data_IF_178989558760
#
_entry.id   IF_178989558760
#
_cell.length_a   1.000
_cell.length_b   1.000
_cell.length_c   1.000
_cell.angle_alpha   90.00
_cell.angle_beta   90.00
_cell.angle_gamma   90.00
#
_symmetry.space_group_name_H-M   'P 1'
#
loop_
_entity.id
_entity.type
_entity.pdbx_description
1 polymer ?
#
# COMPACT_ATOMS: atom_id res chain seq x y z
N UNK A 1 11.56 8.68 -10.89
CA UNK A 1 10.01 8.34 -11.20
C UNK A 1 9.70 7.92 -9.71
N UNK A 2 8.56 8.60 -9.37
CA UNK A 2 7.78 8.57 -8.09
C UNK A 2 7.33 7.45 -7.61
N UNK A 3 6.91 6.42 -6.49
CA UNK A 3 6.01 5.30 -6.02
C UNK A 3 5.85 5.55 -4.94
N UNK A 4 4.63 4.86 -4.47
CA UNK A 4 4.56 5.05 -3.27
C UNK A 4 4.80 3.87 -1.90
N UNK A 5 4.53 4.85 -1.05
CA UNK A 5 5.10 3.85 0.25
C UNK A 5 4.49 2.86 0.66
N UNK A 6 4.88 1.66 0.90
CA UNK A 6 4.55 0.66 1.36
C UNK A 6 4.52 0.46 2.96
N UNK A 7 3.82 0.33 3.50
CA UNK A 7 3.40 -0.23 5.04
C UNK A 7 3.96 -1.62 5.14
N UNK A 8 4.74 -2.44 5.47
CA UNK A 8 4.47 -3.72 6.19
C UNK A 8 5.08 -4.15 7.61
N UNK A 9 3.98 -4.73 7.75
CA UNK A 9 4.29 -5.05 9.67
C UNK A 9 3.45 -6.35 9.99
N UNK A 10 3.77 -6.50 11.28
CA UNK A 10 3.00 -7.96 11.84
C UNK A 10 2.12 -7.35 12.47
N UNK A 11 0.76 -8.09 12.42
CA UNK A 11 -0.51 -7.98 12.75
C UNK A 11 -0.93 -9.17 13.82
N UNK A 12 -0.36 -8.88 15.61
CA UNK A 12 -0.65 -9.84 16.80
C UNK A 12 -2.37 -10.45 16.55
N UNK A 13 -3.42 -9.24 16.03
CA UNK A 13 -4.64 -9.48 16.10
C UNK A 13 -4.50 -10.56 15.01
N UNK A 14 -4.37 -10.56 13.81
CA UNK A 14 -4.69 -11.13 12.61
C UNK A 14 -3.91 -12.33 12.32
N UNK A 15 -2.45 -12.23 13.17
CA UNK A 15 -1.57 -13.40 13.63
C UNK A 15 -1.21 -13.09 11.50
N UNK A 16 -0.74 -12.56 11.27
CA UNK A 16 0.03 -12.48 9.86
C UNK A 16 0.48 -10.92 9.81
N UNK A 17 1.17 -10.97 8.50
CA UNK A 17 1.51 -9.61 7.87
C UNK A 17 0.24 -8.74 6.97
N UNK A 18 0.47 -7.38 7.49
CA UNK A 18 -0.50 -6.15 6.82
C UNK A 18 0.46 -5.55 6.04
N UNK A 19 0.46 -5.96 4.71
CA UNK A 19 0.81 -4.68 3.87
C UNK A 19 0.13 -3.44 3.68
N UNK A 20 0.55 -2.38 3.41
CA UNK A 20 -0.72 -1.43 3.00
C UNK A 20 0.05 -0.26 2.49
N UNK A 21 -0.70 0.58 1.23
CA UNK A 21 0.13 1.97 0.44
C UNK A 21 -1.34 3.18 1.13
N UNK A 22 -0.43 3.91 1.89
CA UNK A 22 -1.57 4.83 2.43
C UNK A 22 -2.07 6.15 1.24
N UNK A 23 -1.12 6.54 0.46
CA UNK A 23 -2.17 7.18 -0.44
C UNK A 23 -2.40 6.67 -1.38
N UNK A 24 -3.17 5.09 -1.16
CA UNK A 24 -4.90 4.54 -2.37
C UNK A 24 -5.19 3.83 -0.85
N UNK A 25 -6.17 4.64 -0.86
CA UNK A 25 -7.46 4.33 -0.22
C UNK A 25 -7.96 3.29 -0.18
N UNK A 26 -7.95 2.35 1.08
CA UNK A 26 -8.14 0.81 1.10
C UNK A 26 -6.94 0.13 0.21
N UNK A 27 -6.10 -0.05 0.06
CA UNK A 27 -5.00 -0.66 -0.85
C UNK A 27 -4.58 -1.21 0.16
N UNK A 28 -4.65 -2.47 0.34
CA UNK A 28 -4.44 -3.23 1.79
C UNK A 28 -3.92 -4.65 1.46
N UNK A 29 -3.06 -5.48 2.23
CA UNK A 29 -3.42 -6.94 1.82
C UNK A 29 -2.69 -7.91 2.79
N UNK A 30 -3.02 -8.89 3.36
CA UNK A 30 -3.10 -9.36 4.66
C UNK A 30 -2.38 -10.60 3.74
N UNK A 31 -0.97 -11.06 4.74
CA UNK A 31 -0.92 -12.83 4.46
C UNK A 31 -0.05 -13.00 5.49
N UNK A 32 0.08 -14.79 6.01
CA UNK A 32 1.10 -15.07 7.05
C UNK A 32 2.28 -14.80 6.62
N UNK A 33 2.60 -14.65 5.65
CA UNK A 33 4.08 -14.06 5.83
C UNK A 33 4.24 -13.03 5.19
N UNK A 34 5.27 -12.13 5.30
CA UNK A 34 5.75 -10.61 4.87
C UNK A 34 5.51 -10.93 3.37
N UNK A 35 6.92 -11.51 2.88
CA UNK A 35 6.83 -12.07 1.49
C UNK A 35 5.40 -11.81 -0.15
N UNK A 36 4.91 -12.66 1.11
CA UNK A 36 3.46 -12.76 0.88
C UNK A 36 2.59 -11.74 0.54
N UNK A 37 2.51 -11.20 1.60
CA UNK A 37 1.80 -10.31 1.52
C UNK A 37 2.34 -8.57 1.10
N UNK A 38 3.44 -8.86 0.96
CA UNK A 38 4.21 -7.60 -0.32
C UNK A 38 3.69 -7.81 -1.89
N UNK A 39 3.89 -9.20 -2.02
CA UNK A 39 3.28 -9.72 -3.18
C UNK A 39 1.73 -8.88 -3.27
N UNK A 40 1.08 -9.42 -2.19
CA UNK A 40 -0.10 -9.08 -2.80
C UNK A 40 -0.50 -7.59 -2.80
N UNK A 41 -0.16 -6.92 -2.07
CA UNK A 41 -0.46 -5.13 -1.87
C UNK A 41 0.23 -4.49 -3.56
N UNK A 42 1.20 -5.37 -3.96
CA UNK A 42 1.77 -4.93 -5.30
C UNK A 42 0.42 -5.35 -6.42
N UNK A 43 -0.10 -6.00 -6.19
CA UNK A 43 -0.94 -6.48 -7.09
C UNK A 43 -2.78 -5.82 -6.88
N UNK A 44 -2.81 -5.41 -5.73
CA UNK A 44 -3.96 -4.26 -5.03
C UNK A 44 -3.44 -3.37 -5.77
N UNK A 45 -2.86 -3.10 -5.65
CA UNK A 45 -1.47 -1.51 -6.31
C UNK A 45 -1.85 -1.21 -7.62
N UNK A 46 -1.92 -2.67 -8.42
CA UNK A 46 -2.17 -2.56 -9.93
C UNK A 46 -3.54 -2.60 -10.18
N UNK A 47 -4.47 -3.26 -9.63
CA UNK A 47 -5.85 -2.90 -9.54
C UNK A 47 -6.56 -1.95 -9.67
N UNK A 48 -6.34 -1.35 -8.53
CA UNK A 48 -6.35 0.10 -7.92
C UNK A 48 -6.17 1.18 -9.06
N UNK A 49 -5.29 1.19 -9.58
CA UNK A 49 -4.74 2.09 -10.53
C UNK A 49 -5.78 1.89 -11.72
N UNK A 50 -6.06 0.64 -12.05
CA UNK A 50 -6.27 0.44 -13.42
C UNK A 50 -8.10 0.61 -13.00
N UNK A 51 -8.40 0.40 -12.05
CA UNK A 51 -9.66 0.64 -11.39
C UNK A 51 -10.00 2.70 -11.91
N UNK A 52 -9.23 3.43 -11.24
CA UNK A 52 -9.61 4.27 -11.11
C UNK A 52 -8.81 5.08 -12.70
N UNK A 53 -8.43 4.64 -13.16
CA UNK A 53 -8.27 4.88 -14.94
C UNK A 53 -9.44 4.77 -15.15
N UNK A 54 -9.53 3.55 -15.16
CA UNK A 54 -11.09 3.09 -16.08
C UNK A 54 -12.33 3.85 -15.68
N UNK A 55 -12.56 4.48 -14.18
CA UNK A 55 -13.50 4.91 -13.97
C UNK A 55 -13.40 6.55 -14.48
N UNK A 56 -12.55 7.23 -15.02
CA UNK A 56 -12.10 8.72 -14.91
C UNK A 56 -11.77 9.45 -13.81
N UNK A 57 -11.47 8.50 -12.86
CA UNK A 57 -10.38 9.06 -11.60
C UNK A 57 -9.35 9.25 -11.46
N UNK A 58 -9.02 10.93 -10.87
CA UNK A 58 -7.90 11.21 -10.70
C UNK A 58 -6.62 9.75 -9.61
N UNK A 59 -5.68 9.21 -10.37
CA UNK A 59 -4.78 8.43 -9.44
C UNK A 59 -3.57 9.58 -8.70
N UNK A 60 -3.95 9.32 -6.99
CA UNK A 60 -2.69 10.47 -6.40
C UNK A 60 -1.35 10.26 -6.36
N UNK A 61 -1.00 11.75 -6.24
CA UNK A 61 0.40 11.31 -6.32
C UNK A 61 0.92 10.71 -4.67
N UNK A 62 2.03 10.27 -4.80
CA UNK A 62 2.74 9.53 -3.30
C UNK A 62 3.04 11.09 -2.77
N UNK A 63 2.28 11.38 -1.09
CA UNK A 63 2.66 12.04 -0.33
C UNK A 63 3.11 11.79 0.46
N UNK A 64 2.56 10.80 1.04
CA UNK A 64 2.94 10.00 2.51
C UNK A 64 4.70 10.13 3.13
N UNK A 65 4.71 10.24 3.67
CA UNK A 65 6.28 10.37 4.12
C UNK A 65 6.16 10.08 5.58
N UNK A 66 6.42 8.42 5.83
CA UNK A 66 7.29 8.21 7.19
C UNK A 66 7.87 9.10 8.64
N UNK A 67 7.34 9.04 9.84
CA UNK A 67 7.71 10.02 10.54
C UNK A 67 9.41 10.61 10.36
N UNK A 68 9.64 9.14 10.28
CA UNK A 68 11.77 9.35 9.87
C UNK A 68 11.74 10.49 8.81
N UNK A 69 11.16 11.08 8.03
CA UNK A 69 11.54 11.90 7.00
C UNK A 69 10.44 13.45 7.38
N UNK A 70 10.04 13.25 8.46
CA UNK A 70 9.01 14.46 8.52
C UNK A 70 9.74 15.41 9.32
N UNK A 71 10.55 15.01 10.41
CA UNK A 71 11.60 15.74 11.13
C UNK A 71 13.02 16.86 11.06
N UNK A 72 12.99 16.30 9.63
CA UNK A 72 14.11 17.41 9.16
C UNK A 72 13.39 19.04 8.54
#
# INVERSE_FOLDING_TARGET
MKDYHINLFYSEEDDGYIADIPDLKRCSAFDPTPEEALREVLKAKEVWIEAARSHGKPIPEPRYRPAIYQIA
#
